data_IF_108122696404
#
_entry.id   IF_108122696404
#
_cell.length_a   1.000
_cell.length_b   1.000
_cell.length_c   1.000
_cell.angle_alpha   90.00
_cell.angle_beta   90.00
_cell.angle_gamma   90.00
#
_symmetry.space_group_name_H-M   'P 1'
#
loop_
_entity.id
_entity.type
_entity.pdbx_description
1 polymer ?
#
# COMPACT_ATOMS: atom_id res chain seq x y z
N UNK A 1 -23.95 5.06 -6.19
CA UNK A 1 -22.43 4.35 -6.44
C UNK A 1 -22.20 3.88 -7.78
N UNK A 2 -20.88 4.41 -8.17
CA UNK A 2 -20.51 3.90 -9.47
C UNK A 2 -20.29 2.64 -9.43
N UNK A 3 -21.09 1.78 -10.50
CA UNK A 3 -20.99 0.42 -11.01
C UNK A 3 -20.64 -0.37 -11.94
N UNK A 4 -19.50 0.85 -12.68
CA UNK A 4 -18.71 0.44 -13.69
C UNK A 4 -17.50 -0.04 -13.53
N UNK A 5 -16.99 -1.03 -15.32
CA UNK A 5 -15.06 -0.61 -14.48
C UNK A 5 -14.33 0.73 -15.08
N UNK A 6 -13.38 0.64 -14.50
CA UNK A 6 -12.71 1.85 -14.91
C UNK A 6 -11.39 0.83 -15.33
N UNK A 7 -10.42 1.76 -16.47
CA UNK A 7 -9.07 1.31 -16.63
C UNK A 7 -7.94 2.31 -16.00
N UNK A 8 -6.80 1.72 -15.53
CA UNK A 8 -5.69 2.53 -14.55
C UNK A 8 -4.54 2.10 -15.34
N UNK A 9 -3.42 3.04 -15.57
CA UNK A 9 -2.05 2.63 -15.67
C UNK A 9 -1.88 1.95 -14.64
N UNK A 10 -0.35 0.78 -14.33
CA UNK A 10 0.29 0.57 -13.62
C UNK A 10 1.65 0.76 -14.13
N UNK A 11 2.32 0.65 -12.63
CA UNK A 11 3.80 0.77 -12.82
C UNK A 11 4.01 0.37 -11.28
N UNK A 12 5.70 0.86 -11.70
CA UNK A 12 6.66 0.77 -10.27
C UNK A 12 6.57 1.78 -9.56
N UNK A 13 7.02 2.29 -8.48
CA UNK A 13 7.84 3.43 -7.98
C UNK A 13 8.28 3.05 -6.78
N UNK A 14 9.36 4.01 -6.56
CA UNK A 14 10.43 4.06 -5.39
C UNK A 14 9.74 4.85 -4.02
N UNK A 15 9.00 3.56 -2.84
CA UNK A 15 8.53 4.49 -2.16
C UNK A 15 9.21 4.38 -0.44
N UNK A 16 9.15 5.13 0.60
CA UNK A 16 9.96 5.27 2.04
C UNK A 16 8.53 5.34 2.76
N UNK A 17 8.84 4.45 3.76
CA UNK A 17 7.78 4.13 4.89
C UNK A 17 8.52 3.69 5.87
N UNK A 18 8.41 4.18 7.10
CA UNK A 18 9.48 4.27 8.33
C UNK A 18 10.65 3.93 8.32
N UNK A 19 11.29 4.99 7.92
CA UNK A 19 12.70 4.97 7.18
C UNK A 19 13.18 3.98 6.26
N UNK A 20 12.25 3.08 5.54
CA UNK A 20 12.65 2.14 4.61
C UNK A 20 12.59 2.59 3.52
N UNK A 21 13.33 1.82 1.90
CA UNK A 21 12.93 2.32 1.34
C UNK A 21 12.62 1.13 0.12
N UNK A 22 11.46 1.00 -0.38
CA UNK A 22 11.38 0.05 -1.33
C UNK A 22 10.24 0.34 -3.00
N UNK A 23 10.74 -0.42 -3.87
CA UNK A 23 9.69 -0.31 -5.08
C UNK A 23 8.92 -1.17 -4.83
N UNK A 24 7.58 -0.68 -5.04
CA UNK A 24 6.20 -1.03 -4.90
C UNK A 24 5.29 -1.33 -6.03
N UNK A 25 4.32 -2.15 -6.56
CA UNK A 25 3.76 -1.98 -7.86
C UNK A 25 2.36 -0.64 -7.10
N UNK A 26 1.92 0.30 -7.96
CA UNK A 26 0.78 0.65 -8.04
C UNK A 26 0.54 0.87 -8.99
N UNK A 27 -1.20 1.28 -9.06
CA UNK A 27 -2.59 1.99 -9.91
C UNK A 27 -2.21 3.68 -9.85
N UNK A 28 -1.80 3.82 -10.70
CA UNK A 28 -1.84 5.81 -10.94
C UNK A 28 -3.35 6.08 -11.13
N UNK A 29 -4.00 6.71 -10.00
CA UNK A 29 -4.62 7.50 -10.00
C UNK A 29 -4.69 9.09 -10.90
N UNK A 30 -6.03 9.47 -11.10
CA UNK A 30 -6.07 10.67 -11.36
C UNK A 30 -6.11 11.92 -10.43
N UNK A 31 -5.64 13.28 -10.85
CA UNK A 31 -5.20 14.53 -9.73
C UNK A 31 -6.51 14.02 -9.06
N UNK A 32 -6.23 14.07 -7.70
CA UNK A 32 -7.22 14.88 -6.14
C UNK A 32 -7.38 13.39 -5.94
N UNK A 33 -6.95 12.12 -6.68
CA UNK A 33 -7.66 10.70 -6.14
C UNK A 33 -6.41 10.64 -4.81
N UNK A 34 -7.20 10.27 -3.53
CA UNK A 34 -6.25 9.92 -2.50
C UNK A 34 -5.00 9.05 -2.84
N UNK A 35 -4.09 8.87 -2.04
CA UNK A 35 -2.78 7.82 -2.28
C UNK A 35 -3.13 7.09 -0.90
N UNK A 36 -3.33 5.60 -1.51
CA UNK A 36 -3.57 4.15 -0.65
C UNK A 36 -2.79 3.57 -0.78
N UNK A 37 -2.50 3.48 0.03
CA UNK A 37 -1.90 2.01 0.60
C UNK A 37 -2.00 0.52 0.79
N UNK A 38 -2.00 -0.18 -0.50
CA UNK A 38 -2.47 -1.48 -0.53
C UNK A 38 -1.79 -2.71 0.03
N UNK A 39 -2.70 -3.76 0.22
CA UNK A 39 -1.57 -4.95 1.04
C UNK A 39 -0.98 -5.20 0.24
N UNK A 40 -0.86 -5.31 -1.34
CA UNK A 40 0.89 -5.66 -1.62
C UNK A 40 1.73 -4.92 -1.41
N UNK A 41 1.63 -3.57 -1.27
CA UNK A 41 2.84 -2.86 -0.60
C UNK A 41 3.26 -2.59 1.16
N UNK A 42 2.13 -3.32 2.12
CA UNK A 42 2.31 -3.76 2.99
C UNK A 42 3.18 -4.87 3.28
N UNK A 43 2.61 -5.96 2.77
CA UNK A 43 3.50 -6.91 2.68
C UNK A 43 5.21 -6.95 2.10
N UNK A 44 5.18 -6.18 1.08
CA UNK A 44 6.68 -5.65 0.59
C UNK A 44 7.36 -4.96 1.48
N UNK A 45 6.91 -4.11 2.72
CA UNK A 45 7.85 -3.37 3.46
C UNK A 45 7.51 -4.29 5.00
N UNK A 46 6.90 -4.96 4.68
CA UNK A 46 6.92 -6.07 6.11
C UNK A 46 5.90 -5.34 7.27
N UNK A 47 4.69 -4.50 7.10
CA UNK A 47 4.33 -3.97 7.36
C UNK A 47 2.81 -4.26 8.08
N UNK A 48 1.95 -4.41 9.25
CA UNK A 48 0.49 -4.24 9.06
C UNK A 48 -0.16 -3.05 9.75
N UNK A 49 -1.47 -2.88 9.70
CA UNK A 49 -2.60 -1.96 10.55
C UNK A 49 -2.78 -2.56 11.55
N UNK A 50 -2.16 -1.50 12.86
CA UNK A 50 -2.63 -1.41 14.51
C UNK A 50 -4.37 -0.77 13.69
N UNK A 51 -5.30 -1.69 13.92
CA UNK A 51 -6.71 -1.12 13.28
C UNK A 51 -7.45 -0.25 14.54
N UNK A 52 -7.08 -0.44 15.97
CA UNK A 52 -7.10 0.14 16.90
C UNK A 52 -6.77 1.11 17.45
N UNK A 53 -5.20 1.72 17.32
CA UNK A 53 -4.66 2.88 16.80
C UNK A 53 -4.54 3.72 15.72
N UNK A 54 -5.40 2.28 14.35
CA UNK A 54 -4.89 3.31 13.19
C UNK A 54 -3.31 3.50 12.91
N UNK A 55 -2.42 2.95 12.86
CA UNK A 55 -1.13 3.11 12.68
C UNK A 55 -0.38 2.00 12.26
N UNK A 56 0.61 2.08 11.38
CA UNK A 56 1.17 1.00 10.82
C UNK A 56 1.95 0.46 12.11
N UNK A 57 2.73 -0.86 11.72
CA UNK A 57 3.59 -1.65 12.83
C UNK A 57 4.03 -2.80 11.75
N UNK A 58 5.54 -2.97 12.28
CA UNK A 58 6.18 -4.25 11.50
C UNK A 58 5.35 -5.16 11.72
N UNK A 59 5.21 -6.31 10.89
CA UNK A 59 4.35 -7.38 10.88
C UNK A 59 5.48 -8.77 11.32
N UNK A 60 4.48 -9.62 12.26
CA UNK A 60 5.27 -10.59 12.90
C UNK A 60 4.52 -11.46 11.97
N UNK A 61 5.67 -12.11 11.95
CA UNK A 61 5.70 -13.81 11.07
C UNK A 61 5.79 -14.98 12.13
N UNK A 62 4.73 -15.44 12.76
CA UNK A 62 4.58 -16.81 13.46
C UNK A 62 5.11 -17.73 12.47
N UNK A 63 6.03 -18.24 13.15
CA UNK A 63 6.62 -19.81 12.35
C UNK A 63 5.77 -20.82 13.17
N UNK A 64 5.24 -22.05 12.14
CA UNK A 64 4.31 -23.13 12.67
C UNK A 64 5.63 -24.49 13.47
#
# INVERSE_FOLDING_TARGET
AFGGSVERDIGEVGAILMGKRRVIPVIFGEEGDPAVLGVTALEIFWLEVDLVRGVLREAELLLL
#
